data_IF_374753480457
#
_entry.id   IF_374753480457
#
_cell.length_a   1.000
_cell.length_b   1.000
_cell.length_c   1.000
_cell.angle_alpha   90.00
_cell.angle_beta   90.00
_cell.angle_gamma   90.00
#
_symmetry.space_group_name_H-M   'P 1'
#
loop_
_entity.id
_entity.type
_entity.pdbx_description
1 polymer ?
#
# COMPACT_ATOMS: atom_id res chain seq x y z
N UNK A 1 -22.48 -26.54 65.31
CA UNK A 1 -23.39 -27.24 66.40
C UNK A 1 -24.69 -27.56 65.98
N UNK A 2 -25.19 -29.16 66.20
CA UNK A 2 -26.70 -29.17 65.97
C UNK A 2 -27.44 -28.51 66.75
N UNK A 3 -28.78 -28.47 66.66
CA UNK A 3 -29.82 -28.38 67.40
C UNK A 3 -29.64 -28.58 68.79
N UNK A 4 -28.83 -29.57 68.99
CA UNK A 4 -28.70 -29.77 70.92
C UNK A 4 -27.25 -29.20 71.28
N UNK A 5 -26.41 -28.48 70.54
CA UNK A 5 -25.40 -27.63 71.18
C UNK A 5 -24.41 -28.43 70.81
N UNK A 6 -24.43 -29.69 69.66
CA UNK A 6 -23.05 -30.08 69.61
C UNK A 6 -22.18 -30.47 68.57
N UNK A 7 -20.97 -30.13 69.20
CA UNK A 7 -19.92 -30.12 67.48
C UNK A 7 -20.18 -31.08 66.60
N UNK A 8 -20.51 -30.82 65.37
CA UNK A 8 -20.83 -31.85 64.41
C UNK A 8 -19.78 -31.20 63.48
N UNK A 9 -18.69 -32.75 63.17
CA UNK A 9 -17.61 -32.37 62.50
C UNK A 9 -17.99 -32.07 60.93
N UNK A 10 -17.67 -31.33 60.11
CA UNK A 10 -17.47 -30.94 58.67
C UNK A 10 -17.74 -32.15 57.54
N UNK A 11 -17.19 -33.16 57.83
CA UNK A 11 -17.15 -34.48 57.28
C UNK A 11 -18.16 -35.02 57.60
N UNK A 12 -19.54 -34.98 58.28
CA UNK A 12 -20.50 -35.72 58.62
C UNK A 12 -21.46 -35.28 57.32
N UNK A 13 -21.70 -33.85 56.79
CA UNK A 13 -22.56 -33.54 55.65
C UNK A 13 -22.20 -33.38 54.75
N UNK A 14 -20.66 -33.22 54.46
CA UNK A 14 -19.80 -32.76 53.33
C UNK A 14 -19.10 -33.92 52.89
N UNK A 15 -19.42 -33.82 51.86
CA UNK A 15 -18.94 -35.09 50.48
C UNK A 15 -17.47 -34.17 49.78
N UNK A 16 -16.24 -34.25 49.73
CA UNK A 16 -15.38 -33.95 48.88
C UNK A 16 -14.47 -34.58 47.77
N UNK A 17 -14.97 -33.96 46.40
CA UNK A 17 -14.33 -34.71 45.54
C UNK A 17 -13.51 -34.28 44.39
N UNK A 18 -12.43 -34.71 44.56
CA UNK A 18 -11.58 -34.06 43.19
C UNK A 18 -12.21 -34.05 41.67
N UNK A 19 -12.04 -32.95 41.47
CA UNK A 19 -12.70 -32.61 39.58
C UNK A 19 -11.62 -31.55 39.20
N UNK A 20 -11.16 -31.78 37.76
CA UNK A 20 -10.49 -31.06 37.27
C UNK A 20 -11.45 -30.24 36.31
N UNK A 21 -11.67 -28.84 36.81
CA UNK A 21 -11.98 -27.60 36.08
C UNK A 21 -11.09 -26.93 35.38
N UNK A 22 -11.30 -25.89 34.58
CA UNK A 22 -10.64 -24.37 34.06
C UNK A 22 -10.54 -23.72 35.53
N UNK A 23 -9.90 -22.95 35.42
CA UNK A 23 -9.43 -22.26 36.59
C UNK A 23 -9.85 -20.48 35.97
N UNK A 24 -9.80 -20.46 34.75
CA UNK A 24 -10.36 -19.41 34.14
C UNK A 24 -11.52 -19.59 32.87
N UNK A 25 -12.43 -18.87 32.79
CA UNK A 25 -13.51 -18.89 31.55
C UNK A 25 -13.60 -18.23 31.03
N UNK A 26 -12.48 -18.25 29.54
CA UNK A 26 -12.72 -17.11 28.52
C UNK A 26 -13.75 -16.84 27.86
N UNK A 27 -14.37 -15.44 27.65
CA UNK A 27 -15.72 -15.32 26.75
C UNK A 27 -15.32 -13.91 25.84
N UNK A 28 -15.62 -13.66 24.84
CA UNK A 28 -14.97 -13.14 23.49
C UNK A 28 -16.47 -12.49 22.85
N UNK A 29 -16.86 -11.27 23.10
CA UNK A 29 -18.22 -11.28 22.45
C UNK A 29 -19.53 -11.65 22.55
N UNK A 30 -19.66 -11.97 24.62
CA UNK A 30 -20.71 -12.49 24.66
C UNK A 30 -20.63 -14.32 24.63
N UNK A 31 -19.66 -14.87 23.83
CA UNK A 31 -19.39 -16.27 23.54
C UNK A 31 -18.40 -16.82 24.79
N UNK A 32 -18.38 -18.12 25.02
CA UNK A 32 -17.14 -18.78 25.26
C UNK A 32 -16.17 -19.29 24.45
N UNK A 33 -14.98 -18.66 24.82
CA UNK A 33 -14.00 -18.85 23.49
C UNK A 33 -12.42 -19.62 24.51
N UNK A 34 -11.76 -20.19 23.29
CA UNK A 34 -10.49 -20.39 23.90
C UNK A 34 -9.30 -19.40 22.91
N UNK A 35 -7.93 -18.75 23.46
CA UNK A 35 -7.53 -17.76 23.00
C UNK A 35 -6.45 -18.34 22.56
N UNK A 36 -6.15 -18.47 20.75
CA UNK A 36 -5.53 -19.29 20.29
C UNK A 36 -4.20 -18.04 20.12
N UNK A 37 -2.87 -18.49 20.05
CA UNK A 37 -1.92 -17.29 19.71
C UNK A 37 -0.70 -17.80 18.88
N UNK A 38 -0.96 -17.02 17.34
CA UNK A 38 -0.07 -17.72 16.48
C UNK A 38 1.62 -16.66 16.29
N UNK A 39 2.11 -17.49 16.09
CA UNK A 39 3.42 -16.63 15.25
C UNK A 39 3.41 -16.94 13.96
N UNK A 40 3.68 -16.11 13.22
CA UNK A 40 3.95 -16.67 11.28
C UNK A 40 5.80 -16.92 10.95
N UNK A 41 5.69 -18.04 10.10
CA UNK A 41 7.45 -18.68 9.69
C UNK A 41 7.81 -17.21 9.49
N UNK A 42 9.50 -18.02 9.61
CA UNK A 42 10.44 -16.72 9.02
C UNK A 42 9.72 -17.04 7.67
N UNK A 43 10.20 -15.78 6.98
CA UNK A 43 9.48 -15.48 5.53
C UNK A 43 8.44 -15.13 5.55
N UNK A 44 7.62 -15.25 5.61
CA UNK A 44 5.61 -15.35 5.42
C UNK A 44 5.08 -13.85 5.90
N UNK A 45 4.23 -13.14 5.61
CA UNK A 45 3.37 -12.03 6.15
C UNK A 45 2.53 -12.41 6.68
N UNK A 46 2.26 -11.34 7.82
CA UNK A 46 0.92 -11.55 8.38
C UNK A 46 -0.24 -11.86 7.45
N UNK A 47 -0.45 -10.83 7.12
CA UNK A 47 -1.96 -11.41 5.80
C UNK A 47 -1.82 -12.86 5.30
N UNK A 48 -0.50 -13.13 5.39
CA UNK A 48 -0.95 -14.76 4.96
C UNK A 48 -0.94 -15.45 5.66
N UNK A 49 -0.16 -15.53 6.92
CA UNK A 49 -0.64 -16.15 8.04
C UNK A 49 -1.98 -16.02 8.82
N UNK A 50 -2.65 -14.93 8.25
CA UNK A 50 -3.79 -14.85 9.10
C UNK A 50 -4.93 -15.38 7.70
N UNK A 51 -4.36 -15.56 6.19
CA UNK A 51 -5.42 -16.40 5.33
C UNK A 51 -5.29 -17.71 5.63
N UNK A 52 -3.98 -18.62 6.07
CA UNK A 52 -3.89 -19.57 6.19
C UNK A 52 -4.44 -19.87 7.47
N UNK A 53 -4.35 -18.99 8.39
CA UNK A 53 -5.35 -19.90 9.82
C UNK A 53 -6.66 -19.74 9.54
N UNK A 54 -7.42 -19.23 8.71
CA UNK A 54 -8.40 -18.99 8.41
C UNK A 54 -9.09 -20.10 7.44
N UNK A 55 -7.58 -20.34 6.81
CA UNK A 55 -8.26 -21.49 5.91
C UNK A 55 -8.17 -23.11 7.16
N UNK A 56 -7.44 -22.78 7.77
CA UNK A 56 -7.10 -24.09 8.74
C UNK A 56 -8.55 -24.30 10.05
N UNK A 57 -9.08 -23.02 10.35
CA UNK A 57 -10.43 -22.55 10.79
C UNK A 57 -11.43 -23.61 9.72
N UNK A 58 -11.82 -23.09 9.00
CA UNK A 58 -12.37 -23.69 8.15
C UNK A 58 -12.59 -24.99 7.61
N UNK A 59 -11.44 -25.31 7.79
CA UNK A 59 -11.51 -26.83 7.10
C UNK A 59 -11.50 -27.74 8.75
N UNK A 60 -11.23 -27.66 9.70
CA UNK A 60 -11.18 -28.37 10.54
C UNK A 60 -12.34 -27.86 11.97
N UNK A 61 -12.65 -26.81 11.90
CA UNK A 61 -13.41 -26.07 13.13
C UNK A 61 -15.21 -26.38 12.13
N UNK A 62 -14.63 -26.41 11.16
CA UNK A 62 -16.40 -26.37 10.27
C UNK A 62 -17.82 -24.80 10.67
N UNK A 63 -18.80 -24.92 10.36
CA UNK A 63 -19.53 -23.68 10.29
C UNK A 63 -20.04 -23.52 12.10
N UNK A 64 -19.84 -24.62 12.57
CA UNK A 64 -20.61 -24.61 14.09
C UNK A 64 -19.73 -23.78 15.17
N UNK A 65 -18.74 -23.22 14.70
CA UNK A 65 -17.36 -22.27 15.44
C UNK A 65 -17.23 -21.50 14.57
N UNK A 66 -17.24 -19.68 15.29
CA UNK A 66 -17.35 -18.33 14.75
C UNK A 66 -15.67 -18.39 15.39
N UNK A 67 -14.79 -17.36 14.63
CA UNK A 67 -13.65 -16.80 14.81
C UNK A 67 -13.54 -15.42 14.96
N UNK A 68 -12.37 -14.60 15.59
CA UNK A 68 -12.82 -13.72 15.94
C UNK A 68 -11.31 -13.19 16.06
N UNK A 69 -11.05 -11.46 15.09
CA UNK A 69 -9.18 -11.64 15.27
C UNK A 69 -9.50 -10.64 16.41
N UNK A 70 -8.07 -10.70 16.87
CA UNK A 70 -7.79 -9.38 18.09
C UNK A 70 -6.63 -8.74 17.96
N UNK A 71 -6.69 -7.50 18.82
CA UNK A 71 -5.43 -6.50 18.13
C UNK A 71 -4.71 -6.21 16.81
N UNK A 72 -3.53 -6.86 16.69
CA UNK A 72 -3.05 -6.35 15.54
C UNK A 72 -3.49 -6.94 14.15
N UNK A 73 -4.46 -8.45 14.27
CA UNK A 73 -4.45 -8.93 12.64
C UNK A 73 -5.93 -8.58 13.00
N UNK A 74 -6.56 -7.73 13.90
CA UNK A 74 -7.79 -7.21 13.69
C UNK A 74 -7.76 -6.04 12.71
N UNK A 75 -6.87 -5.27 13.71
CA UNK A 75 -6.46 -3.62 12.54
C UNK A 75 -6.29 -4.09 11.53
N UNK A 76 -5.01 -5.38 10.74
CA UNK A 76 -4.54 -5.53 9.77
C UNK A 76 -6.26 -5.92 9.11
N UNK A 77 -6.78 -6.80 8.99
CA UNK A 77 -7.83 -7.26 8.25
C UNK A 77 -9.35 -6.15 8.07
N UNK A 78 -9.25 -5.29 9.11
CA UNK A 78 -10.04 -3.94 8.77
C UNK A 78 -9.19 -2.89 8.13
N UNK A 79 -8.33 -2.60 8.18
CA UNK A 79 -7.21 -1.46 7.27
C UNK A 79 -7.33 -2.04 5.62
N UNK A 80 -7.18 -3.17 5.27
CA UNK A 80 -6.82 -3.61 4.00
C UNK A 80 -8.01 -3.25 2.87
N UNK A 81 -9.01 -2.87 3.37
CA UNK A 81 -10.01 -2.61 2.34
C UNK A 81 -9.55 -1.08 2.11
N UNK A 82 -9.67 -0.06 3.55
CA UNK A 82 -9.70 1.26 3.28
C UNK A 82 -8.51 1.63 2.55
N UNK A 83 -7.47 1.33 2.97
CA UNK A 83 -5.89 1.61 2.12
C UNK A 83 -6.13 1.67 0.05
N UNK A 84 -7.59 0.58 -0.10
CA UNK A 84 -7.55 0.50 -1.61
C UNK A 84 -8.18 2.03 -1.90
N UNK A 85 -9.31 2.15 -1.12
CA UNK A 85 -10.25 3.43 -1.45
C UNK A 85 -9.59 4.80 -1.31
N UNK A 86 -8.77 4.70 -0.07
CA UNK A 86 -7.89 6.20 0.16
C UNK A 86 -6.82 6.17 -1.47
N UNK A 87 -6.56 5.12 -1.82
CA UNK A 87 -5.36 4.89 -3.10
C UNK A 87 -6.56 5.31 -4.17
N UNK A 88 -7.34 5.03 -4.23
CA UNK A 88 -8.10 5.03 -5.53
C UNK A 88 -8.97 6.66 -5.54
N UNK A 89 -9.22 6.92 -4.36
CA UNK A 89 -9.72 8.40 -4.31
C UNK A 89 -8.78 9.53 -4.41
N UNK A 90 -6.99 8.74 -3.63
CA UNK A 90 -6.07 10.31 -4.44
C UNK A 90 -6.05 10.26 -5.97
N UNK A 91 -6.00 8.84 -6.36
CA UNK A 91 -6.00 9.40 -7.90
C UNK A 91 -6.39 10.19 -8.70
N UNK A 92 -7.77 9.66 -8.03
CA UNK A 92 -9.11 10.50 -8.73
C UNK A 92 -9.06 11.93 -8.35
N UNK A 93 -8.57 12.62 -7.26
CA UNK A 93 -8.39 14.04 -6.82
C UNK A 93 -7.74 14.27 -7.44
N UNK A 94 -6.37 13.50 -8.00
CA UNK A 94 -5.36 13.93 -8.56
C UNK A 94 -5.12 14.43 -10.08
N UNK A 95 -5.79 13.69 -10.88
CA UNK A 95 -6.73 13.42 -12.12
C UNK A 95 -7.45 14.86 -12.16
N UNK A 96 -8.17 15.01 -11.86
CA UNK A 96 -9.51 16.00 -11.31
C UNK A 96 -8.56 17.51 -11.25
N UNK A 97 -7.84 17.55 -10.74
CA UNK A 97 -7.37 18.55 -10.18
C UNK A 97 -6.43 19.11 -11.42
N UNK A 98 -5.24 18.05 -12.41
CA UNK A 98 -4.89 18.35 -13.23
C UNK A 98 -5.82 18.51 -14.54
N UNK A 99 -7.23 17.58 -14.53
CA UNK A 99 -7.94 18.01 -15.65
C UNK A 99 -8.70 19.57 -15.26
N UNK A 100 -8.78 19.94 -14.74
CA UNK A 100 -8.93 21.03 -14.06
C UNK A 100 -7.93 22.30 -14.32
N UNK A 101 -6.37 22.06 -14.03
CA UNK A 101 -5.66 23.22 -14.81
C UNK A 101 -5.52 23.47 -16.04
N UNK A 102 -5.58 21.92 -16.81
CA UNK A 102 -5.69 22.01 -17.83
C UNK A 102 -6.24 21.68 -19.12
N UNK A 103 -7.77 22.36 -18.82
CA UNK A 103 -8.91 22.39 -18.72
C UNK A 103 -8.69 21.46 -20.12
N UNK A 104 -8.99 20.10 -20.34
CA UNK A 104 -8.47 18.73 -20.90
C UNK A 104 -8.54 17.33 -19.91
N UNK A 105 -9.05 16.81 -20.81
CA UNK A 105 -9.09 15.44 -20.15
C UNK A 105 -7.94 14.84 -20.77
N UNK A 106 -7.76 14.47 -21.54
CA UNK A 106 -6.39 14.05 -22.26
C UNK A 106 -5.13 14.18 -21.45
N UNK A 107 -4.52 15.30 -21.43
CA UNK A 107 -3.28 15.69 -21.04
C UNK A 107 -3.16 15.41 -19.30
N UNK A 108 -4.05 15.27 -18.70
CA UNK A 108 -3.86 14.58 -17.64
C UNK A 108 -3.63 13.08 -17.61
N UNK A 109 -4.08 11.87 -18.68
CA UNK A 109 -4.06 11.16 -18.54
C UNK A 109 -2.71 10.54 -19.00
N UNK A 110 -2.36 11.44 -20.24
CA UNK A 110 -0.27 11.11 -19.97
C UNK A 110 0.17 11.25 -18.94
N UNK A 111 0.32 12.52 -17.97
CA UNK A 111 0.93 12.28 -17.14
C UNK A 111 1.05 10.89 -15.92
N UNK A 112 -0.43 10.82 -15.77
CA UNK A 112 -1.00 9.41 -14.90
C UNK A 112 -0.20 8.50 -15.58
N UNK A 113 0.27 8.31 -16.69
CA UNK A 113 0.76 6.85 -17.71
C UNK A 113 2.22 6.81 -16.55
N UNK A 114 2.68 7.82 -16.10
CA UNK A 114 4.39 7.33 -15.00
C UNK A 114 3.91 6.56 -13.74
N UNK A 115 2.77 6.39 -13.65
CA UNK A 115 2.75 5.70 -12.10
C UNK A 115 2.46 3.70 -12.39
N UNK A 116 2.75 3.46 -13.39
CA UNK A 116 2.39 2.33 -13.17
C UNK A 116 3.74 1.86 -13.43
N UNK A 117 4.83 2.42 -14.03
CA UNK A 117 6.65 2.78 -13.69
C UNK A 117 6.97 2.51 -12.79
N UNK A 118 6.64 3.91 -11.44
CA UNK A 118 6.91 3.90 -10.83
C UNK A 118 6.50 2.89 -9.73
N UNK A 119 4.94 2.71 -9.65
CA UNK A 119 4.47 1.10 -8.79
C UNK A 119 4.90 0.21 -9.42
N UNK A 120 5.39 -0.61 -10.23
CA UNK A 120 6.55 -1.70 -11.00
C UNK A 120 7.70 -1.35 -10.13
N UNK A 121 8.46 -0.39 -10.09
CA UNK A 121 9.69 0.20 -9.30
C UNK A 121 9.67 0.16 -8.01
N UNK A 122 8.79 0.00 -7.23
CA UNK A 122 8.47 0.21 -6.09
C UNK A 122 8.11 -1.29 -5.52
N UNK A 123 7.65 -2.08 -6.48
CA UNK A 123 7.49 -3.52 -5.84
C UNK A 123 8.54 -4.27 -6.37
N UNK A 124 9.53 -4.08 -7.35
CA UNK A 124 10.67 -4.75 -7.56
C UNK A 124 11.90 -4.20 -6.27
N UNK A 125 11.68 -3.05 -5.95
CA UNK A 125 12.82 -2.53 -4.64
C UNK A 125 12.49 -3.40 -3.07
N UNK A 126 10.54 -3.37 -2.95
CA UNK A 126 10.13 -4.61 -1.94
C UNK A 126 10.84 -5.73 -2.30
N UNK A 127 10.77 -6.07 -3.27
CA UNK A 127 11.33 -7.57 -3.41
C UNK A 127 12.16 -8.01 -3.18
N UNK A 128 13.68 -7.25 -4.01
CA UNK A 128 15.23 -6.96 -3.71
C UNK A 128 15.38 -7.07 -2.25
N UNK A 129 14.72 -5.80 -1.67
CA UNK A 129 15.28 -5.91 -0.04
C UNK A 129 14.25 -6.74 0.67
N UNK A 130 13.39 -7.92 0.37
CA UNK A 130 13.20 -8.84 1.10
C UNK A 130 11.80 -8.03 1.91
N UNK A 131 11.33 -6.90 1.74
CA UNK A 131 10.52 -6.18 2.70
C UNK A 131 9.23 -6.91 2.09
N UNK A 132 7.82 -7.00 3.18
CA UNK A 132 6.59 -7.04 3.24
C UNK A 132 5.83 -5.49 2.57
N UNK A 133 5.12 -5.70 1.77
CA UNK A 133 4.22 -4.66 1.90
C UNK A 133 3.59 -4.59 2.47
N UNK A 134 4.08 -3.50 3.21
CA UNK A 134 3.37 -2.53 4.94
C UNK A 134 2.86 -1.32 4.88
N UNK A 135 2.07 -0.51 6.05
CA UNK A 135 1.53 0.89 5.73
C UNK A 135 2.66 1.53 5.23
N UNK A 136 4.01 1.63 5.94
CA UNK A 136 5.43 2.54 5.50
C UNK A 136 5.43 2.48 3.79
N UNK A 137 5.31 1.02 3.34
CA UNK A 137 5.46 1.20 1.57
C UNK A 137 4.18 1.58 1.13
N UNK A 138 3.16 1.50 1.85
CA UNK A 138 2.01 2.37 0.87
C UNK A 138 1.68 3.78 0.90
N UNK A 139 2.93 4.28 2.12
CA UNK A 139 2.86 5.86 2.38
C UNK A 139 3.79 5.78 1.58
N UNK A 140 4.82 5.30 1.20
CA UNK A 140 5.92 5.46 -0.02
C UNK A 140 5.24 5.63 -1.48
N UNK A 141 3.88 4.43 -1.35
CA UNK A 141 3.63 4.55 -3.18
C UNK A 141 2.85 5.78 -3.63
N UNK A 142 2.08 6.28 -2.07
CA UNK A 142 1.63 7.31 -2.16
C UNK A 142 2.42 8.79 -2.54
N UNK A 143 3.60 8.81 -2.20
CA UNK A 143 4.54 9.71 -2.10
C UNK A 143 4.95 9.73 -3.56
N UNK A 144 5.16 8.25 -4.01
CA UNK A 144 5.45 8.07 -5.66
C UNK A 144 4.90 8.45 -6.67
N UNK A 145 3.03 8.69 -6.08
CA UNK A 145 2.41 9.08 -7.34
C UNK A 145 2.35 10.50 -7.46
N UNK A 146 2.45 11.51 -6.33
CA UNK A 146 2.92 12.42 -6.76
C UNK A 146 3.71 13.30 -7.15
N UNK A 147 5.37 12.22 -7.32
CA UNK A 147 6.83 12.34 -7.64
C UNK A 147 6.73 12.22 -8.98
N UNK A 148 6.22 10.97 -9.10
CA UNK A 148 5.40 10.79 -10.69
C UNK A 148 4.81 11.84 -11.68
N UNK A 149 3.85 12.23 -10.96
CA UNK A 149 2.73 12.86 -11.59
C UNK A 149 3.61 14.55 -12.20
N UNK A 150 4.45 14.55 -10.74
CA UNK A 150 4.90 15.71 -11.31
C UNK A 150 6.20 15.62 -12.64
N UNK A 151 6.56 14.62 -12.77
CA UNK A 151 7.56 14.25 -13.72
C UNK A 151 6.79 14.58 -15.06
N UNK A 152 5.63 13.82 -15.18
CA UNK A 152 4.96 13.77 -16.37
C UNK A 152 4.63 15.13 -16.90
N UNK A 153 3.61 15.91 -15.69
CA UNK A 153 3.16 17.20 -15.69
C UNK A 153 4.39 18.10 -17.07
N UNK A 154 5.54 18.30 -16.38
CA UNK A 154 6.40 18.93 -17.12
C UNK A 154 6.52 18.78 -17.80
N UNK A 155 6.47 17.38 -18.86
CA UNK A 155 7.31 16.97 -19.84
C UNK A 155 5.40 17.12 -21.23
N UNK A 156 4.41 16.81 -20.25
CA UNK A 156 2.81 17.38 -21.12
C UNK A 156 2.94 19.04 -21.25
N UNK A 157 3.19 19.62 -20.34
CA UNK A 157 2.67 21.33 -20.27
C UNK A 157 3.73 21.71 -21.55
N UNK A 158 5.10 21.41 -21.25
CA UNK A 158 5.80 22.12 -22.72
C UNK A 158 5.42 21.20 -23.67
N UNK A 159 4.77 20.02 -24.20
CA UNK A 159 5.03 19.77 -25.15
C UNK A 159 3.69 20.24 -25.44
N UNK A 160 2.51 20.57 -24.91
CA UNK A 160 1.20 21.65 -25.65
C UNK A 160 1.35 22.98 -25.40
N UNK A 161 2.67 23.40 -25.31
CA UNK A 161 3.36 24.98 -25.53
C UNK A 161 3.99 24.99 -26.98
N UNK A 162 4.74 23.69 -26.99
CA UNK A 162 4.82 23.45 -28.26
C UNK A 162 4.43 23.46 -29.28
N UNK A 163 3.40 22.37 -29.45
CA UNK A 163 2.19 22.54 -30.31
C UNK A 163 1.57 23.54 -30.37
N UNK A 164 1.41 24.20 -29.26
CA UNK A 164 0.81 25.59 -29.52
C UNK A 164 1.55 26.83 -30.13
N UNK A 165 2.77 26.40 -30.12
CA UNK A 165 3.79 27.52 -31.19
C UNK A 165 3.85 26.69 -32.58
N UNK A 166 2.89 25.55 -32.83
CA UNK A 166 2.71 25.24 -34.42
C UNK A 166 3.49 24.05 -34.79
N UNK A 167 4.62 23.47 -33.83
CA UNK A 167 5.53 22.30 -33.87
C UNK A 167 4.56 21.02 -34.37
N UNK A 168 4.64 19.91 -35.18
CA UNK A 168 4.51 18.66 -35.26
C UNK A 168 3.87 17.61 -34.10
N UNK A 169 3.17 16.84 -33.68
CA UNK A 169 3.18 16.49 -32.44
C UNK A 169 4.59 16.23 -31.81
N UNK A 170 4.70 15.25 -32.49
CA UNK A 170 6.24 14.14 -32.51
C UNK A 170 7.41 15.47 -32.28
N UNK A 171 7.17 16.43 -32.72
CA UNK A 171 8.57 17.15 -32.52
C UNK A 171 8.47 18.20 -31.40
N UNK A 172 7.19 18.51 -31.07
CA UNK A 172 6.78 18.71 -29.57
C UNK A 172 7.03 17.65 -27.97
N UNK A 173 6.87 16.94 -28.52
CA UNK A 173 6.97 15.43 -27.58
C UNK A 173 8.05 15.52 -27.59
N UNK A 174 9.01 15.55 -28.53
CA UNK A 174 10.58 15.73 -28.42
C UNK A 174 11.09 16.88 -27.72
N UNK A 175 11.18 17.76 -28.25
CA UNK A 175 11.46 19.18 -27.50
C UNK A 175 11.61 19.46 -26.68
N UNK A 176 10.41 18.70 -25.95
CA UNK A 176 9.33 18.79 -24.46
C UNK A 176 10.35 17.96 -23.18
N UNK A 177 10.76 16.81 -23.86
CA UNK A 177 11.56 15.90 -22.86
C UNK A 177 13.14 16.66 -23.21
N UNK A 178 13.49 16.87 -24.09
CA UNK A 178 14.69 17.37 -24.09
C UNK A 178 15.44 18.64 -23.28
N UNK A 179 14.31 18.90 -23.08
CA UNK A 179 14.51 20.62 -22.20
C UNK A 179 14.39 20.31 -20.81
N UNK A 180 13.28 19.50 -20.48
CA UNK A 180 13.40 19.00 -19.30
C UNK A 180 14.03 17.66 -18.85
N UNK A 181 14.63 17.04 -19.58
CA UNK A 181 15.38 16.00 -19.24
C UNK A 181 16.00 16.21 -18.01
N UNK A 182 17.23 17.85 -18.00
CA UNK A 182 18.18 17.87 -17.46
C UNK A 182 17.63 18.19 -15.98
N UNK A 183 16.10 19.03 -15.72
CA UNK A 183 16.08 19.64 -14.37
C UNK A 183 14.96 18.40 -13.44
N UNK A 184 14.52 17.61 -14.54
CA UNK A 184 13.78 15.98 -13.95
C UNK A 184 14.94 15.14 -13.44
N UNK A 185 15.81 14.88 -13.88
CA UNK A 185 17.09 14.21 -13.58
C UNK A 185 17.74 14.68 -12.02
N UNK A 186 18.19 16.22 -12.44
CA UNK A 186 18.32 16.74 -11.05
C UNK A 186 17.76 16.47 -9.96
N UNK A 187 16.10 17.24 -9.80
CA UNK A 187 15.41 16.60 -8.94
C UNK A 187 15.11 15.24 -8.49
N UNK A 188 15.05 14.16 -9.27
CA UNK A 188 14.83 13.08 -8.99
C UNK A 188 15.70 12.29 -8.51
N UNK A 189 17.13 12.48 -9.20
CA UNK A 189 18.66 12.10 -8.06
C UNK A 189 18.82 12.81 -6.66
N UNK A 190 18.50 14.50 -7.23
CA UNK A 190 18.41 14.73 -5.19
C UNK A 190 17.83 13.57 -4.40
N UNK A 191 16.25 13.85 -4.86
CA UNK A 191 15.73 13.32 -4.35
C UNK A 191 16.17 11.55 -3.81
N UNK A 192 16.04 10.87 -4.71
CA UNK A 192 16.91 9.21 -4.87
C UNK A 192 17.92 9.36 -3.61
N UNK A 193 19.10 10.20 -3.67
CA UNK A 193 20.27 10.24 -3.45
C UNK A 193 19.32 10.98 -1.54
N UNK A 194 18.70 11.77 -1.65
CA UNK A 194 18.18 12.11 0.07
C UNK A 194 17.94 11.14 0.96
N UNK A 195 16.98 10.08 0.16
CA UNK A 195 16.30 9.04 0.72
C UNK A 195 17.01 7.47 0.88
N UNK A 196 18.03 7.65 0.17
CA UNK A 196 18.63 6.30 0.05
C UNK A 196 19.28 6.06 1.25
N UNK A 197 19.53 7.03 2.28
CA UNK A 197 20.12 5.83 3.29
C UNK A 197 19.45 5.64 4.37
N UNK A 198 18.03 5.80 3.55
CA UNK A 198 17.13 4.82 4.57
C UNK A 198 17.08 3.39 4.36
N UNK A 199 17.58 3.07 3.13
CA UNK A 199 17.91 1.48 2.71
C UNK A 199 18.84 1.24 3.73
N UNK A 200 19.68 1.74 4.00
CA UNK A 200 21.12 0.86 5.11
C UNK A 200 20.90 1.57 6.57
N UNK A 201 19.53 1.91 6.55
CA UNK A 201 19.53 1.99 8.34
C UNK A 201 19.46 0.97 9.35
N UNK A 202 20.49 1.12 10.57
CA UNK A 202 20.18 0.77 11.08
C UNK A 202 20.16 1.15 12.71
N UNK A 203 19.61 0.24 13.62
CA UNK A 203 19.38 0.30 15.05
C UNK A 203 17.62 0.50 15.01
N UNK A 204 16.78 0.84 16.03
CA UNK A 204 15.75 1.54 16.42
C UNK A 204 14.80 1.63 15.21
N UNK A 205 13.60 0.93 15.10
CA UNK A 205 12.76 0.98 13.77
C UNK A 205 13.42 1.26 12.41
N UNK A 206 14.75 0.80 12.85
CA UNK A 206 15.47 0.06 10.69
C UNK A 206 14.48 -0.48 9.74
N UNK A 207 13.48 -1.47 10.49
CA UNK A 207 12.00 -2.04 9.67
C UNK A 207 11.43 -1.44 8.83
N UNK A 208 11.06 -0.41 9.68
CA UNK A 208 10.42 0.87 9.02
C UNK A 208 10.46 1.63 7.97
N UNK A 209 12.16 2.20 8.15
CA UNK A 209 12.81 3.42 7.61
C UNK A 209 13.23 2.50 6.21
N UNK A 210 13.34 0.99 6.07
CA UNK A 210 13.80 0.04 5.16
C UNK A 210 12.92 -0.10 4.02
N UNK A 211 11.47 -0.30 4.91
CA UNK A 211 10.21 -0.51 4.07
C UNK A 211 9.97 0.86 3.00
N UNK A 212 9.72 1.76 4.13
CA UNK A 212 9.39 2.76 3.01
C UNK A 212 11.15 3.67 2.05
N UNK A 213 12.08 3.14 2.68
CA UNK A 213 13.32 3.79 1.63
C UNK A 213 13.43 2.74 0.01
N UNK A 214 12.98 1.53 0.38
CA UNK A 214 13.12 0.26 -0.42
C UNK A 214 11.60 0.65 -1.90
N UNK A 215 11.08 1.12 -1.33
CA UNK A 215 9.82 1.62 -2.29
C UNK A 215 9.91 2.59 -2.93
N UNK A 216 10.78 4.08 -2.35
CA UNK A 216 10.35 5.23 -2.93
C UNK A 216 11.66 5.48 -3.64
N UNK A 217 12.84 4.74 -2.68
CA UNK A 217 14.14 4.87 -4.19
C UNK A 217 14.16 4.19 -5.25
N UNK A 218 13.84 2.77 -5.20
CA UNK A 218 13.68 2.14 -6.37
C UNK A 218 12.45 2.64 -7.39
N UNK A 219 11.25 3.25 -6.89
CA UNK A 219 10.00 3.22 -7.67
C UNK A 219 10.38 4.73 -8.38
N UNK A 220 11.30 5.83 -7.49
CA UNK A 220 11.57 6.89 -8.12
C UNK A 220 12.85 6.45 -9.28
N UNK A 221 13.33 6.08 -8.80
CA UNK A 221 14.36 5.67 -10.00
C UNK A 221 14.39 4.93 -11.30
N UNK A 222 13.41 4.07 -11.05
CA UNK A 222 13.20 3.38 -12.26
C UNK A 222 12.13 4.24 -13.04
N UNK A 223 11.35 5.17 -12.28
CA UNK A 223 10.38 5.91 -12.82
C UNK A 223 11.35 7.01 -13.43
N UNK A 224 12.03 7.64 -13.24
CA UNK A 224 12.91 8.79 -13.76
C UNK A 224 13.78 7.93 -14.92
N UNK A 225 14.29 6.82 -15.00
CA UNK A 225 14.71 6.41 -16.39
C UNK A 225 14.08 6.04 -17.33
N UNK A 226 12.63 4.96 -17.54
CA UNK A 226 11.84 4.45 -17.76
C UNK A 226 10.78 5.49 -18.73
N UNK A 227 10.31 6.22 -17.33
CA UNK A 227 8.91 7.11 -17.71
C UNK A 227 9.40 8.56 -18.46
N UNK A 228 10.47 9.05 -17.91
CA UNK A 228 10.76 10.36 -18.94
C UNK A 228 11.31 9.93 -20.65
N UNK A 229 11.81 9.06 -20.82
CA UNK A 229 11.85 8.29 -22.08
C UNK A 229 10.28 7.86 -22.62
N UNK A 230 9.55 7.16 -21.63
CA UNK A 230 7.83 6.55 -22.31
C UNK A 230 6.98 7.93 -22.62
N UNK A 231 6.77 8.86 -21.20
CA UNK A 231 6.03 9.93 -21.39
C UNK A 231 5.72 10.49 -22.92
N UNK A 232 6.74 11.23 -23.21
CA UNK A 232 6.90 11.64 -24.85
C UNK A 232 6.29 10.97 -26.11
N UNK A 233 6.25 9.57 -25.54
CA UNK A 233 6.05 8.84 -26.30
C UNK A 233 4.01 8.39 -26.41
N UNK A 234 4.10 8.72 -25.40
CA UNK A 234 2.20 8.55 -24.59
C UNK A 234 1.61 9.78 -24.85
N UNK A 235 2.10 10.68 -24.75
CA UNK A 235 1.85 12.08 -25.07
C UNK A 235 1.55 12.27 -26.63
N UNK A 236 2.46 11.54 -27.49
CA UNK A 236 2.18 11.44 -28.77
C UNK A 236 0.96 10.94 -29.08
N UNK A 237 0.71 9.31 -28.63
CA UNK A 237 -0.32 8.78 -29.23
C UNK A 237 -1.98 9.04 -28.33
N UNK A 238 -1.71 9.87 -26.94
CA UNK A 238 -2.71 10.69 -26.52
C UNK A 238 -3.35 11.55 -27.36
N UNK A 239 -2.43 12.74 -28.03
CA UNK A 239 -2.53 14.18 -28.51
C UNK A 239 -3.00 13.32 -30.17
N UNK A 240 -2.64 11.87 -30.85
CA UNK A 240 -2.90 11.68 -31.83
C UNK A 240 -4.56 11.30 -31.86
N UNK A 241 -4.85 10.57 -31.16
CA UNK A 241 -6.18 9.74 -30.25
C UNK A 241 -6.90 11.64 -30.29
N UNK A 242 -6.63 12.15 -29.77
CA UNK A 242 -7.44 13.72 -29.55
C UNK A 242 -7.68 14.13 -30.82
N UNK A 243 -6.63 14.98 -31.59
CA UNK A 243 -6.97 14.96 -32.91
C UNK A 243 -7.94 14.30 -33.83
N UNK A 244 -7.81 12.90 -33.74
CA UNK A 244 -8.78 12.06 -34.40
C UNK A 244 -10.25 12.33 -34.28
N UNK A 245 -10.13 12.08 -32.70
CA UNK A 245 -11.74 12.16 -32.30
C UNK A 245 -12.45 13.87 -32.40
N UNK A 246 -11.34 15.07 -32.25
CA UNK A 246 -11.59 16.14 -32.48
C UNK A 246 -11.77 16.42 -34.08
N UNK A 247 -11.47 15.65 -35.20
CA UNK A 247 -11.67 15.82 -36.36
C UNK A 247 -13.42 15.53 -36.83
N UNK A 248 -13.69 14.25 -35.87
CA UNK A 248 -15.01 13.48 -36.33
C UNK A 248 -15.92 14.57 -35.72
N UNK A 249 -16.13 15.16 -35.08
CA UNK A 249 -17.13 16.89 -34.74
C UNK A 249 -16.67 17.67 -35.92
#
# INVERSE_FOLDING_TARGET
>A
PNASGEMVPFSSFTRVEEQLGMDQINRYNMYSTAAVTCNVAPGSSSGEGIRQMESLIKEHLGDEFGYEWTSVAYQETQAGTTTTVVFVMALLVAFLVLAAQYESWTSPVAAVMGLPVALLGAMLGCYVMGTPVSIYTQIGIILLVALSAKNGILIVEFARDFRAQGNSIRDAAFQAGHIRLRPILMTSLAFVFGVMPLLFATGAGAGSRIALGAAVVFGMALNTLLATVYIPNFYELMQKLQEKFSKKQ
#
